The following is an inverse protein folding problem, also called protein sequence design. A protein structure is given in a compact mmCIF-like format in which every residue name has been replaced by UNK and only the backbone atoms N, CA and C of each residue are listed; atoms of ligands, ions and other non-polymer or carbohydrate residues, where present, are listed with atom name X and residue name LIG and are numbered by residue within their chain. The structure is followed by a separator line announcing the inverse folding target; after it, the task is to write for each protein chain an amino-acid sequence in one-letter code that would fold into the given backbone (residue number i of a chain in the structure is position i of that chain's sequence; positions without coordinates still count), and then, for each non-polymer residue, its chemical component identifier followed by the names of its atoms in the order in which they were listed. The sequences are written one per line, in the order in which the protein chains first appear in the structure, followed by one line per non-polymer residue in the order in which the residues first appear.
data_IF_687161986073
#
_entry.id   IF_687161986073
#
_cell.length_a   1.000
_cell.length_b   1.000
_cell.length_c   1.000
_cell.angle_alpha   90.00
_cell.angle_beta   90.00
_cell.angle_gamma   90.00
#
_symmetry.space_group_name_H-M   'P 1'
#
loop_
_entity.id
_entity.type
_entity.pdbx_description
1 polymer ?
#
# COMPACT_ATOMS: atom_id res chain seq x y z
N UNK A 1 41.18 -4.00 -57.15
CA UNK A 1 42.58 -4.40 -56.16
C UNK A 1 42.56 -3.48 -54.93
N UNK A 2 42.65 -4.12 -53.96
CA UNK A 2 42.86 -3.77 -52.90
C UNK A 2 43.70 -2.99 -51.97
N UNK A 3 43.93 -2.54 -51.30
CA UNK A 3 43.54 -2.52 -49.42
C UNK A 3 42.86 -0.86 -48.93
N UNK A 4 42.13 -1.55 -47.74
CA UNK A 4 42.81 -1.91 -46.29
C UNK A 4 42.77 -0.53 -45.22
N UNK A 5 43.03 -0.58 -44.32
CA UNK A 5 41.88 -1.36 -43.86
C UNK A 5 41.82 -0.06 -42.13
N UNK A 6 41.06 0.25 -41.46
CA UNK A 6 40.62 0.57 -40.01
C UNK A 6 41.22 1.20 -39.37
N UNK A 7 40.74 2.33 -38.70
CA UNK A 7 40.82 3.07 -37.36
C UNK A 7 39.59 3.75 -36.73
N UNK A 8 39.04 4.17 -35.74
CA UNK A 8 39.70 3.25 -34.87
C UNK A 8 37.88 3.17 -33.95
N UNK A 9 37.86 2.25 -32.96
CA UNK A 9 36.45 2.00 -31.92
C UNK A 9 36.71 2.80 -30.73
N UNK A 10 35.93 4.01 -30.95
CA UNK A 10 35.23 4.73 -29.82
C UNK A 10 34.41 4.01 -28.35
N UNK A 11 34.50 2.83 -27.77
CA UNK A 11 34.39 1.96 -26.86
C UNK A 11 33.42 3.32 -25.97
N UNK A 12 32.50 3.78 -25.82
CA UNK A 12 32.01 4.29 -24.35
C UNK A 12 31.29 3.48 -23.61
N UNK A 13 32.25 2.78 -22.78
CA UNK A 13 31.64 2.16 -21.59
C UNK A 13 31.19 3.24 -20.67
N UNK A 14 30.14 3.54 -21.02
CA UNK A 14 29.57 4.60 -19.89
C UNK A 14 28.61 3.45 -18.93
N UNK A 15 29.45 2.58 -18.11
CA UNK A 15 28.39 2.40 -16.96
C UNK A 15 27.41 3.71 -16.66
N UNK A 16 26.53 3.25 -17.18
CA UNK A 16 25.29 4.24 -16.14
C UNK A 16 25.49 3.38 -14.87
N UNK A 17 26.32 4.22 -13.83
CA UNK A 17 25.99 4.08 -12.51
C UNK A 17 24.88 4.58 -12.45
N UNK A 18 23.87 3.89 -12.10
CA UNK A 18 22.07 3.95 -11.73
C UNK A 18 21.92 5.07 -10.54
N UNK A 19 21.72 6.22 -10.55
CA UNK A 19 21.62 7.32 -9.70
C UNK A 19 21.57 7.04 -8.50
N UNK A 20 22.25 7.81 -7.54
CA UNK A 20 21.73 7.31 -6.05
C UNK A 20 20.10 7.37 -5.90
N UNK A 21 19.65 6.41 -5.63
CA UNK A 21 18.47 6.01 -5.32
C UNK A 21 17.46 6.92 -4.58
N UNK A 22 16.67 7.70 -5.84
CA UNK A 22 15.75 8.82 -5.23
C UNK A 22 15.22 8.32 -3.89
N UNK A 23 15.13 9.12 -3.15
CA UNK A 23 14.63 8.19 -1.44
C UNK A 23 13.26 7.89 -2.06
N UNK A 24 13.11 6.48 -1.70
CA UNK A 24 12.09 5.91 -2.45
C UNK A 24 10.66 6.74 -1.65
N UNK A 25 9.70 6.74 -2.33
CA UNK A 25 8.07 7.77 -2.68
C UNK A 25 7.51 6.59 -1.20
N UNK A 26 7.54 6.93 0.19
CA UNK A 26 7.04 6.70 1.06
C UNK A 26 5.46 5.66 1.03
N UNK A 27 5.19 6.22 -0.61
CA UNK A 27 3.53 5.91 -0.09
C UNK A 27 3.74 4.43 -0.90
N UNK A 28 5.01 4.37 -1.83
CA UNK A 28 5.43 3.64 -2.60
C UNK A 28 5.89 2.17 -1.57
N UNK A 29 6.60 2.44 -0.51
CA UNK A 29 7.14 1.91 0.66
C UNK A 29 6.06 1.06 1.20
N UNK A 30 5.51 2.16 1.78
CA UNK A 30 3.98 1.42 2.41
C UNK A 30 3.09 0.66 1.80
N UNK A 31 3.31 0.62 0.47
CA UNK A 31 2.12 -0.51 -0.34
C UNK A 31 2.86 -1.44 -0.70
N UNK A 32 4.46 -1.20 -0.80
CA UNK A 32 5.49 -2.62 -1.24
C UNK A 32 5.22 -3.61 0.40
N UNK A 33 5.28 -2.83 1.55
CA UNK A 33 5.18 -3.62 2.74
C UNK A 33 3.55 -4.17 3.09
N UNK A 34 2.61 -3.28 2.15
CA UNK A 34 1.23 -3.67 2.07
C UNK A 34 1.53 -5.25 1.91
N UNK A 35 1.82 -5.12 0.22
CA UNK A 35 1.63 -6.18 -0.66
C UNK A 35 2.98 -7.38 -0.26
N UNK A 36 3.93 -7.14 0.47
CA UNK A 36 4.75 -8.60 1.12
C UNK A 36 3.60 -8.80 2.43
N UNK A 37 3.05 -8.18 3.61
CA UNK A 37 2.93 -8.68 4.23
C UNK A 37 0.94 -9.39 3.94
N UNK A 38 0.21 -9.06 2.71
CA UNK A 38 -0.66 -10.04 2.26
C UNK A 38 -0.55 -11.13 1.81
N UNK A 39 0.36 -10.53 1.13
CA UNK A 39 1.08 -11.88 0.22
C UNK A 39 1.02 -13.34 0.92
N UNK A 40 2.23 -12.74 1.70
CA UNK A 40 2.87 -13.88 3.01
C UNK A 40 1.71 -14.61 4.06
N UNK A 41 0.21 -13.15 3.89
CA UNK A 41 -1.18 -14.00 4.75
C UNK A 41 -1.65 -15.17 3.81
N UNK A 42 -1.99 -14.64 3.06
CA UNK A 42 -2.51 -15.35 1.96
C UNK A 42 -1.84 -16.79 1.61
N UNK A 43 -0.50 -16.72 1.44
CA UNK A 43 0.17 -17.68 1.50
C UNK A 43 0.56 -18.89 2.37
N UNK A 44 0.30 -18.34 3.55
CA UNK A 44 -0.08 -19.15 5.02
C UNK A 44 -1.13 -19.84 5.02
N UNK A 45 -2.32 -18.98 4.01
CA UNK A 45 -3.48 -20.41 4.51
C UNK A 45 -3.36 -20.80 2.97
N UNK A 46 -2.76 -20.96 2.31
CA UNK A 46 -2.69 -22.21 1.39
C UNK A 46 -3.03 -21.19 0.08
N UNK A 47 -2.76 -20.33 -0.32
CA UNK A 47 -3.78 -19.11 -1.26
C UNK A 47 -2.09 -18.87 -2.16
N UNK A 48 -2.85 -18.86 -3.38
CA UNK A 48 -2.12 -18.06 -4.49
C UNK A 48 -1.71 -16.19 -4.47
N UNK A 49 -1.25 -15.35 -4.16
CA UNK A 49 -1.23 -13.93 -4.15
C UNK A 49 -1.84 -13.77 -5.45
N UNK A 50 -3.07 -12.45 -5.71
CA UNK A 50 -3.05 -12.46 -6.93
C UNK A 50 -2.19 -11.23 -7.56
N UNK A 51 -1.20 -11.44 -8.45
CA UNK A 51 -0.09 -11.02 -9.05
C UNK A 51 -1.00 -9.46 -9.35
N UNK A 52 0.05 -8.65 -9.81
CA UNK A 52 -0.37 -7.40 -10.46
C UNK A 52 -0.27 -7.49 -11.89
N UNK A 53 -1.07 -7.12 -12.53
CA UNK A 53 -1.30 -6.90 -14.01
C UNK A 53 -1.71 -8.50 -14.95
N UNK A 54 -2.22 -9.35 -13.78
CA UNK A 54 -2.80 -10.53 -14.93
C UNK A 54 -4.17 -10.59 -14.59
N UNK A 55 -5.00 -10.47 -16.12
CA UNK A 55 -6.47 -10.80 -16.01
C UNK A 55 -6.91 -11.57 -15.03
N UNK A 56 -7.32 -11.48 -13.90
CA UNK A 56 -8.24 -12.58 -12.95
C UNK A 56 -9.32 -12.71 -13.58
N UNK A 57 -9.28 -14.09 -13.83
CA UNK A 57 -10.62 -15.25 -14.35
C UNK A 57 -11.51 -15.68 -13.02
N UNK A 58 -12.57 -14.59 -13.35
CA UNK A 58 -13.71 -14.88 -11.88
C UNK A 58 -13.77 -16.36 -11.86
N UNK A 59 -13.53 -17.14 -10.92
CA UNK A 59 -13.63 -18.33 -10.22
C UNK A 59 -14.14 -18.38 -8.95
N UNK A 60 -13.75 -19.90 -8.38
CA UNK A 60 -14.24 -20.30 -6.66
C UNK A 60 -12.39 -19.97 -6.04
N UNK A 61 -11.66 -19.76 -6.88
CA UNK A 61 -10.26 -19.54 -6.22
C UNK A 61 -10.12 -17.80 -5.73
N UNK A 62 -11.15 -17.40 -7.10
CA UNK A 62 -11.19 -16.03 -6.78
C UNK A 62 -12.16 -15.31 -5.83
N UNK A 63 -12.96 -16.23 -5.44
CA UNK A 63 -14.25 -15.58 -4.32
C UNK A 63 -13.06 -15.98 -3.18
N UNK A 64 -12.44 -17.27 -2.96
CA UNK A 64 -11.71 -17.63 -1.84
C UNK A 64 -10.20 -16.89 -1.31
N UNK A 65 -9.65 -15.92 -2.24
CA UNK A 65 -8.58 -15.18 -2.27
C UNK A 65 -9.14 -13.71 -2.01
N UNK A 66 -10.42 -13.73 -2.59
CA UNK A 66 -10.85 -12.15 -1.89
C UNK A 66 -11.62 -12.44 -0.29
N UNK A 67 -12.12 -13.29 -0.20
CA UNK A 67 -12.38 -13.57 1.42
C UNK A 67 -11.67 -13.66 2.19
N UNK A 68 -10.35 -14.31 1.79
CA UNK A 68 -9.24 -14.14 2.63
C UNK A 68 -8.46 -12.58 2.51
N UNK A 69 -8.48 -11.71 1.84
CA UNK A 69 -8.15 -10.74 1.43
C UNK A 69 -8.34 -9.50 2.05
N UNK A 70 -9.90 -9.18 2.14
CA UNK A 70 -10.60 -8.60 2.32
C UNK A 70 -11.62 -8.48 3.64
N UNK A 71 -11.39 -9.92 3.87
CA UNK A 71 -12.47 -10.37 5.57
C UNK A 71 -13.47 -10.75 4.91
N UNK A 72 -14.25 -11.16 5.64
CA UNK A 72 -15.59 -12.11 5.80
C UNK A 72 -16.50 -11.64 7.03
N UNK A 73 -16.17 -11.14 8.06
CA UNK A 73 -16.71 -10.90 9.07
C UNK A 73 -17.57 -9.91 9.26
N UNK A 74 -18.43 -9.67 10.21
CA UNK A 74 -18.86 -8.07 10.14
C UNK A 74 -18.30 -7.02 10.02
N UNK A 75 -18.50 -5.85 9.64
CA UNK A 75 -17.19 -4.91 9.45
C UNK A 75 -17.74 -3.86 10.38
N UNK A 76 -16.38 -4.24 11.43
CA UNK A 76 -16.12 -3.03 12.69
C UNK A 76 -15.84 -1.84 12.78
N UNK A 77 -15.52 -1.43 11.25
CA UNK A 77 -15.20 -0.03 11.29
C UNK A 77 -16.12 0.76 10.31
N UNK A 78 -16.61 2.27 10.51
CA UNK A 78 -17.69 2.36 10.26
C UNK A 78 -17.88 4.16 9.95
N UNK A 79 -17.74 5.23 9.18
CA UNK A 79 -17.41 6.43 9.18
C UNK A 79 -18.52 6.60 8.44
N UNK A 80 -19.63 7.90 8.93
CA UNK A 80 -20.28 8.83 8.28
C UNK A 80 -19.84 10.18 7.82
N UNK A 81 -19.49 10.26 6.44
CA UNK A 81 -19.42 11.66 5.62
C UNK A 81 -20.36 13.17 6.03
N UNK A 82 -19.60 14.06 5.40
CA UNK A 82 -20.26 15.31 5.69
C UNK A 82 -21.37 15.48 4.06
N UNK A 83 -20.64 13.86 3.11
CA UNK A 83 -21.60 13.90 2.00
C UNK A 83 -22.76 13.22 1.91
N UNK A 84 -23.24 11.99 2.98
CA UNK A 84 -24.08 11.31 3.28
C UNK A 84 -23.94 10.16 3.01
N UNK A 85 -22.54 9.69 3.07
CA UNK A 85 -21.84 8.06 2.08
C UNK A 85 -21.40 7.83 3.85
N UNK A 86 -21.58 6.53 3.87
CA UNK A 86 -20.66 5.94 4.94
C UNK A 86 -19.70 4.85 4.33
N UNK A 87 -18.55 4.92 4.76
CA UNK A 87 -17.44 4.34 4.30
C UNK A 87 -17.31 2.80 5.81
N UNK A 88 -16.77 1.94 5.20
CA UNK A 88 -16.72 0.67 6.21
C UNK A 88 -15.93 -0.09 6.11
N UNK A 89 -14.63 -0.59 6.88
CA UNK A 89 -13.84 -1.05 6.52
C UNK A 89 -14.41 -2.86 7.77
N UNK A 90 -13.32 -3.80 7.17
CA UNK A 90 -13.37 -4.98 7.73
C UNK A 90 -12.20 -5.01 8.74
N UNK A 91 -12.12 -5.67 10.24
CA UNK A 91 -10.77 -5.52 10.75
C UNK A 91 -10.66 -7.07 10.68
N UNK A 92 -10.83 -7.99 9.74
CA UNK A 92 -10.58 -9.27 9.76
C UNK A 92 -10.04 -9.64 8.27
N UNK A 93 -9.34 -10.29 8.23
CA UNK A 93 -8.35 -10.49 6.34
C UNK A 93 -6.92 -10.26 6.31
N UNK A 94 -6.63 -10.31 5.30
CA UNK A 94 -4.57 -10.56 5.55
C UNK A 94 -4.75 -8.98 5.19
N UNK A 95 -5.65 -8.10 4.54
CA UNK A 95 -5.33 -6.44 4.62
C UNK A 95 -5.12 -5.65 5.90
N UNK A 96 -6.13 -6.28 6.87
CA UNK A 96 -6.56 -5.78 7.98
C UNK A 96 -5.50 -5.81 8.57
N UNK A 97 -4.87 -7.12 8.60
CA UNK A 97 -4.02 -7.90 9.90
C UNK A 97 -2.53 -6.83 9.18
N UNK A 98 -2.15 -6.71 7.79
CA UNK A 98 -1.57 -5.90 7.60
C UNK A 98 -1.32 -4.51 7.58
N UNK A 99 -2.48 -4.00 7.89
CA UNK A 99 -2.73 -2.21 8.08
C UNK A 99 -2.57 -2.30 9.87
N UNK A 100 -2.95 -3.31 10.55
CA UNK A 100 -2.88 -3.15 11.47
C UNK A 100 -1.23 -3.53 12.41
N UNK A 101 -0.64 -4.46 11.28
CA UNK A 101 0.89 -4.46 11.61
C UNK A 101 1.56 -3.07 11.63
N UNK A 102 1.05 -2.57 10.43
CA UNK A 102 2.21 -0.93 9.67
C UNK A 102 1.64 0.11 10.48
N UNK A 103 0.14 0.32 10.85
CA UNK A 103 -0.22 1.44 11.41
C UNK A 103 -0.56 1.21 12.86
N UNK A 104 -0.04 0.41 13.55
CA UNK A 104 -0.45 0.11 14.96
C UNK A 104 -1.91 0.44 15.51
N UNK A 105 -2.37 1.46 15.49
CA UNK A 105 -4.06 1.50 15.57
C UNK A 105 -4.91 1.85 14.40
N UNK A 106 -4.95 0.57 13.87
CA UNK A 106 -6.21 0.59 12.84
C UNK A 106 -7.46 1.28 12.74
N UNK A 107 -7.82 1.31 13.95
CA UNK A 107 -9.79 2.22 14.22
C UNK A 107 -9.01 3.84 14.13
N UNK A 108 -7.73 4.27 14.57
CA UNK A 108 -7.56 5.88 14.45
C UNK A 108 -6.84 6.06 12.79
N UNK A 109 -6.59 4.98 12.46
CA UNK A 109 -5.69 4.76 10.54
C UNK A 109 -7.39 5.20 10.15
N UNK A 110 -8.03 3.87 10.38
CA UNK A 110 -9.18 4.39 9.52
C UNK A 110 -9.78 5.68 9.52
N UNK A 111 -10.40 6.16 10.79
CA UNK A 111 -10.91 7.29 10.81
C UNK A 111 -10.30 8.76 10.67
N UNK A 112 -8.71 8.74 10.76
CA UNK A 112 -7.75 9.74 9.93
C UNK A 112 -7.50 9.84 8.17
N UNK A 113 -7.68 8.73 7.69
CA UNK A 113 -7.59 8.22 6.24
C UNK A 113 -9.06 8.27 5.40
N UNK A 114 -10.00 7.75 6.06
CA UNK A 114 -10.93 8.85 5.58
C UNK A 114 -11.04 10.11 5.07
N UNK A 115 -11.40 10.62 6.57
CA UNK A 115 -11.70 12.07 6.38
C UNK A 115 -10.75 12.42 5.58
N UNK A 116 -9.08 12.58 5.85
CA UNK A 116 -8.09 12.90 4.84
C UNK A 116 -8.40 13.26 2.93
N UNK A 117 -8.95 11.64 3.10
CA UNK A 117 -8.75 11.33 1.72
C UNK A 117 -10.86 12.21 0.84
N UNK A 118 -10.92 12.37 1.92
CA UNK A 118 -12.28 13.25 1.31
C UNK A 118 -13.24 14.31 1.83
N UNK A 119 -11.51 15.38 2.23
CA UNK A 119 -11.81 17.05 2.74
C UNK A 119 -12.33 17.65 1.54
N UNK A 120 -11.25 17.24 -0.08
CA UNK A 120 -12.43 18.29 -1.27
C UNK A 120 -13.77 17.32 -1.53
N UNK A 121 -14.39 16.30 -1.58
CA UNK A 121 -15.60 16.18 -1.67
C UNK A 121 -16.34 16.66 -0.72
N UNK A 122 -15.80 17.05 0.91
CA UNK A 122 -16.63 17.41 1.85
C UNK A 122 -16.37 18.62 1.25
N UNK A 123 -15.59 19.49 1.00
CA UNK A 123 -15.49 20.97 0.62
C UNK A 123 -16.66 21.15 -0.83
N UNK A 124 -16.94 20.47 -1.29
CA UNK A 124 -17.56 20.55 -2.32
C UNK A 124 -19.42 20.42 -2.19
N UNK A 125 -19.21 19.32 -1.38
CA UNK A 125 -20.57 19.19 -1.13
C UNK A 125 -21.25 20.35 0.09
N UNK A 126 -20.30 20.78 0.93
CA UNK A 126 -20.84 22.45 1.83
C UNK A 126 -20.74 23.36 1.36
N UNK A 127 -19.92 23.51 0.36
CA UNK A 127 -19.98 24.43 -0.42
C UNK A 127 -18.87 25.53 0.55
N UNK A 128 -17.87 24.89 0.91
CA UNK A 128 -17.02 25.80 1.64
C UNK A 128 -15.70 25.50 1.31
N UNK A 129 -14.72 26.81 1.21
CA UNK A 129 -13.29 26.62 0.82
C UNK A 129 -12.43 25.61 1.63
N UNK A 130 -11.74 24.67 0.53
CA UNK A 130 -10.70 23.54 0.99
C UNK A 130 -10.08 23.74 2.06
N UNK A 131 -9.13 25.37 2.63
CA UNK A 131 -8.33 25.68 3.56
C UNK A 131 -9.26 25.96 4.65
N UNK A 132 -10.58 25.74 4.67
CA UNK A 132 -11.55 25.94 5.88
C UNK A 132 -12.03 24.87 6.36
N UNK A 133 -12.11 23.52 5.58
CA UNK A 133 -12.38 22.21 5.97
C UNK A 133 -11.04 21.36 6.38
N UNK A 134 -9.81 22.27 5.90
CA UNK A 134 -8.80 21.74 6.58
C UNK A 134 -8.44 22.17 8.04
N UNK A 135 -8.82 23.34 7.96
CA UNK A 135 -8.24 24.25 9.13
C UNK A 135 -9.60 23.39 10.30
N UNK A 136 -10.84 22.70 10.27
CA UNK A 136 -12.12 21.91 11.11
C UNK A 136 -10.95 20.92 10.76
N UNK A 137 -10.82 20.19 10.20
CA UNK A 137 -10.11 18.59 10.25
C UNK A 137 -9.06 18.36 10.42
N UNK A 138 -7.90 19.77 11.01
CA UNK A 138 -6.57 19.90 11.58
C UNK A 138 -6.08 18.66 12.70
N UNK A 139 -6.58 18.00 13.50
CA UNK A 139 -6.70 17.06 14.29
C UNK A 139 -6.62 15.89 13.14
N UNK A 140 -7.39 15.19 12.47
CA UNK A 140 -7.41 14.38 11.39
C UNK A 140 -6.13 14.11 10.85
N UNK A 141 -5.72 15.21 10.32
CA UNK A 141 -4.91 15.35 9.26
C UNK A 141 -2.94 15.36 10.05
N UNK A 142 -3.48 15.39 11.23
CA UNK A 142 -1.85 15.59 12.13
C UNK A 142 -2.00 14.19 12.58
N UNK A 143 -3.10 13.32 12.95
CA UNK A 143 -3.03 11.83 13.14
C UNK A 143 -2.87 11.00 12.35
N UNK A 144 -3.40 11.51 10.67
CA UNK A 144 -2.69 10.92 9.57
C UNK A 144 -1.47 10.71 9.33
N UNK A 145 -1.19 12.26 9.59
CA UNK A 145 0.65 12.26 9.04
C UNK A 145 1.66 11.33 10.43
N UNK A 146 1.21 11.60 11.69
CA UNK A 146 2.10 10.62 12.59
C UNK A 146 1.83 8.88 12.66
N UNK A 147 0.38 8.51 12.12
CA UNK A 147 0.30 6.88 11.96
C UNK A 147 1.16 6.73 10.66
N UNK A 148 1.20 7.73 9.40
CA UNK A 148 1.87 7.29 7.88
C UNK A 148 3.75 7.21 8.55
N UNK A 149 3.93 8.08 9.38
CA UNK A 149 5.38 8.20 9.61
C UNK A 149 5.66 6.67 10.35
N UNK A 150 4.67 6.27 11.32
CA UNK A 150 5.05 5.16 12.17
C UNK A 150 5.08 3.91 10.82
N UNK A 151 3.82 4.03 10.23
CA UNK A 151 3.87 3.24 8.95
C UNK A 151 5.60 2.81 8.12
N UNK A 152 5.58 4.33 7.92
CA UNK A 152 7.03 3.74 6.97
C UNK A 152 8.10 3.13 7.65
N UNK A 153 7.96 3.73 9.35
CA UNK A 153 9.06 3.18 10.03
C UNK A 153 8.78 1.54 10.08
N UNK A 154 8.10 0.92 10.50
CA UNK A 154 7.72 -0.08 10.11
C UNK A 154 7.39 -1.26 8.58
N UNK A 155 7.49 -0.35 7.57
CA UNK A 155 7.54 -0.61 6.58
C UNK A 155 8.85 -1.04 5.85
N UNK A 156 9.48 -0.20 5.94
CA UNK A 156 11.49 -0.14 5.98
C UNK A 156 11.86 -1.27 6.90
N UNK A 157 11.24 -1.98 7.99
CA UNK A 157 11.78 -2.86 9.01
C UNK A 157 11.14 -4.15 8.06
N UNK A 158 9.70 -4.27 7.86
CA UNK A 158 9.06 -5.59 7.01
C UNK A 158 10.15 -5.71 5.40
N UNK A 159 10.16 -4.77 5.22
CA UNK A 159 10.99 -4.80 3.59
C UNK A 159 12.52 -5.30 4.03
N UNK A 160 13.26 -4.64 4.80
CA UNK A 160 14.72 -4.80 5.29
C UNK A 160 14.57 -6.15 5.76
N UNK A 161 14.14 -6.88 6.61
CA UNK A 161 13.66 -7.92 7.25
C UNK A 161 13.78 -9.48 5.70
N UNK A 162 14.76 -10.59 5.86
CA UNK A 162 14.68 -11.42 5.19
C UNK A 162 13.74 -12.14 5.36
N UNK A 163 12.52 -13.02 4.61
CA UNK A 163 11.80 -13.80 5.30
C UNK A 163 12.88 -15.38 6.22
N UNK A 164 11.93 -15.84 6.80
CA UNK A 164 12.54 -16.61 7.83
C UNK A 164 12.59 -17.89 6.50
N UNK A 165 13.72 -18.73 6.89
CA UNK A 165 14.21 -19.97 6.26
C UNK A 165 13.17 -20.59 6.67
N UNK A 166 12.62 -21.21 5.55
CA UNK A 166 11.82 -22.13 5.90
C UNK A 166 12.38 -23.53 5.68
N UNK A 167 13.01 -24.21 6.04
CA UNK A 167 12.98 -25.89 5.48
C UNK A 167 11.65 -26.19 5.08
N UNK A 168 11.98 -27.13 3.91
CA UNK A 168 10.33 -27.37 3.35
C UNK A 168 9.44 -28.41 3.76
N UNK A 169 8.22 -28.43 4.39
CA UNK A 169 8.10 -29.46 4.65
C UNK A 169 8.19 -30.88 4.61
N UNK A 170 8.50 -31.69 5.80
CA UNK A 170 8.96 -33.23 5.65
C UNK A 170 7.72 -34.18 5.12
#
# INVERSE_FOLDING_TARGET
MACAAVAACAVLTGCAAGAPDRAADPDEVIKAATQRLTDACLIRQGLVPPRSGGARQPGTEDARVSAALFGTGPAELSLALPTGYVVRAHTDGCLAAAQQRLYGDQPGWFRASVVVNNLRPEADHTHRDLAEVRARHRGEIADWQRLRAHALTEAETVLNTPPPKGNPPA
#
